data_IF_713668252745
#
_entry.id   IF_713668252745
#
_cell.length_a   1.000
_cell.length_b   1.000
_cell.length_c   1.000
_cell.angle_alpha   90.00
_cell.angle_beta   90.00
_cell.angle_gamma   90.00
#
_symmetry.space_group_name_H-M   'P 1'
#
loop_
_entity.id
_entity.type
_entity.pdbx_description
1 polymer ?
#
# COMPACT_ATOMS: atom_id res chain seq x y z
N UNK A 1 8.18 2.45 -23.64
CA UNK A 1 8.38 2.82 -22.19
C UNK A 1 7.02 3.35 -21.30
N UNK A 2 6.59 2.69 -20.65
CA UNK A 2 5.57 3.51 -19.43
C UNK A 2 6.52 4.06 -18.47
N UNK A 3 6.70 5.11 -18.84
CA UNK A 3 6.93 6.48 -17.60
C UNK A 3 5.52 6.25 -17.11
N UNK A 4 5.34 5.47 -15.65
CA UNK A 4 4.07 5.67 -14.99
C UNK A 4 4.12 7.06 -14.19
N UNK A 5 3.66 7.81 -14.80
CA UNK A 5 3.08 9.22 -14.38
C UNK A 5 1.77 9.00 -13.02
N UNK A 6 2.35 8.48 -12.01
CA UNK A 6 1.79 8.28 -10.71
C UNK A 6 2.37 9.30 -9.89
N UNK A 7 3.03 10.36 -10.26
CA UNK A 7 3.38 11.71 -9.39
C UNK A 7 1.91 12.14 -8.83
N UNK A 8 1.36 11.27 -7.94
CA UNK A 8 0.48 11.86 -7.63
C UNK A 8 0.78 12.86 -6.48
N UNK A 9 0.67 13.59 -6.86
CA UNK A 9 1.64 14.86 -5.65
C UNK A 9 0.94 14.57 -3.81
N UNK A 10 1.62 13.36 -3.40
CA UNK A 10 1.04 12.93 -1.71
C UNK A 10 1.51 14.23 -1.22
N UNK A 11 0.73 14.86 -0.56
CA UNK A 11 0.77 16.35 -0.15
C UNK A 11 1.81 15.82 1.08
N UNK A 12 3.49 16.58 1.43
CA UNK A 12 3.70 16.15 2.93
C UNK A 12 2.73 16.54 3.90
N UNK A 13 2.68 15.55 4.80
CA UNK A 13 2.63 15.77 6.39
C UNK A 13 3.04 16.76 6.81
N UNK A 14 2.66 17.99 7.36
CA UNK A 14 3.36 19.32 7.88
C UNK A 14 2.06 19.70 9.35
N UNK A 15 0.94 18.88 10.05
CA UNK A 15 0.90 18.60 11.26
C UNK A 15 -0.35 19.59 11.15
N UNK A 16 -0.64 20.09 10.27
CA UNK A 16 -2.12 20.83 10.05
C UNK A 16 -2.62 20.48 8.83
N UNK A 17 -2.37 19.43 8.22
CA UNK A 17 -3.47 18.91 7.09
C UNK A 17 -3.34 17.44 6.89
N UNK A 18 -3.81 16.84 8.25
CA UNK A 18 -4.15 15.34 8.49
C UNK A 18 -5.15 14.79 7.47
N UNK A 19 -6.18 15.97 7.64
CA UNK A 19 -7.39 15.30 6.98
C UNK A 19 -6.94 15.10 5.47
N UNK A 20 -6.78 16.07 4.93
CA UNK A 20 -6.35 16.10 3.20
C UNK A 20 -4.92 15.25 2.84
N UNK A 21 -4.25 14.96 4.05
CA UNK A 21 -3.04 13.81 3.58
C UNK A 21 -3.84 12.41 3.98
N UNK A 22 -4.39 12.18 4.64
CA UNK A 22 -4.80 10.61 5.05
C UNK A 22 -6.05 10.61 3.68
N UNK A 23 -7.18 11.53 3.44
CA UNK A 23 -7.90 11.46 2.24
C UNK A 23 -6.80 11.18 0.80
N UNK A 24 -5.81 11.63 0.98
CA UNK A 24 -4.94 11.49 -0.25
C UNK A 24 -4.20 10.20 -0.35
N UNK A 25 -3.70 9.74 0.78
CA UNK A 25 -2.53 8.22 0.83
C UNK A 25 -3.75 7.36 1.14
N UNK A 26 -4.95 7.40 1.33
CA UNK A 26 -6.09 6.42 1.03
C UNK A 26 -6.42 5.94 -0.37
N UNK A 27 -6.47 7.23 -1.21
CA UNK A 27 -6.84 6.93 -2.72
C UNK A 27 -5.61 6.24 -3.05
N UNK A 28 -4.42 6.73 -2.76
CA UNK A 28 -3.01 6.27 -3.27
C UNK A 28 -2.90 4.91 -3.19
N UNK A 29 -3.06 4.75 -1.52
CA UNK A 29 -2.94 3.13 -1.74
C UNK A 29 -4.24 2.23 -2.07
N UNK A 30 -5.09 2.62 -1.97
CA UNK A 30 -6.27 1.98 -3.08
C UNK A 30 -6.24 2.18 -4.26
N UNK A 31 -5.36 2.39 -4.93
CA UNK A 31 -5.22 2.81 -6.26
C UNK A 31 -3.65 1.76 -6.70
N UNK A 32 -3.18 1.21 -5.59
CA UNK A 32 -2.24 0.50 -5.66
C UNK A 32 -2.76 -1.37 -5.13
N UNK A 33 -3.26 -1.53 -4.91
CA UNK A 33 -4.09 -2.79 -4.63
C UNK A 33 -3.67 -3.03 -2.85
N UNK A 34 -2.70 -2.39 -2.36
CA UNK A 34 -2.18 -2.40 -0.99
C UNK A 34 -3.70 -1.83 0.35
N UNK A 35 -3.68 -1.57 -0.39
CA UNK A 35 -5.06 -1.34 1.31
C UNK A 35 -5.75 -2.07 2.25
N UNK A 36 -5.57 -3.47 1.75
CA UNK A 36 -5.93 -5.07 2.49
C UNK A 36 -5.21 -5.03 3.30
N UNK A 37 -3.71 -4.92 3.12
CA UNK A 37 -2.44 -4.83 3.73
C UNK A 37 -2.77 -4.00 5.01
N UNK A 38 -3.13 -2.76 5.01
CA UNK A 38 -3.35 -1.59 5.65
C UNK A 38 -4.49 -1.75 6.89
N UNK A 39 -5.56 -2.37 6.24
CA UNK A 39 -6.51 -2.47 7.09
C UNK A 39 -6.87 -4.00 7.69
N UNK A 40 -6.12 -4.60 6.83
CA UNK A 40 -5.93 -5.95 7.89
C UNK A 40 -7.33 -6.80 6.53
N UNK A 41 -7.62 -6.61 6.05
CA UNK A 41 -8.60 -7.42 5.26
C UNK A 41 -7.69 -7.98 4.41
N UNK A 42 -6.77 -8.26 4.38
CA UNK A 42 -5.49 -9.10 3.39
C UNK A 42 -4.86 -10.00 4.23
N UNK A 43 -5.47 -10.85 5.19
CA UNK A 43 -4.59 -11.34 6.09
C UNK A 43 -3.56 -11.94 5.69
N UNK A 44 -2.01 -12.57 6.35
CA UNK A 44 -1.13 -13.17 5.85
C UNK A 44 -1.66 -14.53 5.60
N UNK A 45 -1.29 -15.42 4.29
CA UNK A 45 -1.49 -16.63 4.08
C UNK A 45 -1.49 -17.85 5.23
N UNK A 46 -1.73 -18.44 5.87
CA UNK A 46 -1.07 -19.57 6.31
C UNK A 46 0.34 -20.01 5.99
N UNK A 47 1.09 -20.36 6.32
CA UNK A 47 2.83 -20.92 5.76
C UNK A 47 2.35 -22.41 5.00
N UNK A 48 1.26 -23.24 5.59
CA UNK A 48 1.04 -24.26 4.92
C UNK A 48 0.04 -24.68 3.67
N UNK A 49 -0.18 -22.79 3.39
CA UNK A 49 -0.75 -22.69 1.85
C UNK A 49 0.12 -22.32 0.83
N UNK A 50 0.92 -23.37 -0.01
CA UNK A 50 2.00 -23.07 -1.40
C UNK A 50 2.35 -21.69 -0.92
N UNK A 51 3.48 -21.98 -0.90
CA UNK A 51 5.21 -21.08 -0.53
C UNK A 51 5.13 -19.98 -1.27
N UNK A 52 4.12 -19.71 -2.37
CA UNK A 52 4.21 -18.80 -3.57
C UNK A 52 2.81 -17.82 -3.38
N UNK A 53 1.77 -18.29 -2.55
CA UNK A 53 0.91 -16.95 -2.10
C UNK A 53 1.15 -16.14 -0.86
N UNK A 54 2.50 -17.06 -0.12
CA UNK A 54 2.77 -16.23 1.02
C UNK A 54 4.02 -15.49 0.94
N UNK A 55 4.93 -15.90 -0.33
CA UNK A 55 5.74 -15.34 -1.18
C UNK A 55 5.18 -13.80 -1.46
N UNK A 56 4.68 -14.09 -1.93
CA UNK A 56 3.65 -12.59 -3.04
C UNK A 56 3.12 -11.85 -2.03
N UNK A 57 2.56 -12.11 -0.52
CA UNK A 57 1.89 -11.63 -0.05
C UNK A 57 3.15 -10.53 0.55
N UNK A 58 4.45 -11.53 0.86
CA UNK A 58 5.30 -10.70 1.93
C UNK A 58 5.84 -9.98 1.24
N UNK A 59 6.10 -10.01 -0.07
CA UNK A 59 7.21 -8.85 -1.19
C UNK A 59 5.33 -7.68 -0.98
N UNK A 60 4.45 -7.56 -1.39
CA UNK A 60 3.52 -6.77 -1.43
C UNK A 60 3.73 -5.98 0.01
N UNK A 61 3.75 -7.03 1.67
CA UNK A 61 3.78 -6.16 2.73
C UNK A 61 5.11 -4.93 2.86
N UNK A 62 6.20 -5.95 2.02
CA UNK A 62 7.70 -5.18 2.24
C UNK A 62 7.50 -3.87 1.38
N UNK A 63 6.76 -3.92 0.42
CA UNK A 63 6.36 -2.33 -0.81
C UNK A 63 5.64 -1.39 0.21
N UNK A 64 4.82 -1.78 1.38
CA UNK A 64 3.85 -1.17 1.74
C UNK A 64 4.97 -0.25 2.96
N UNK A 65 6.08 -1.02 3.64
CA UNK A 65 7.58 -0.36 4.31
C UNK A 65 8.33 0.27 3.69
N UNK A 66 8.61 0.70 2.41
CA UNK A 66 9.32 1.47 1.48
C UNK A 66 9.30 2.93 1.32
N UNK A 67 7.87 3.47 2.01
CA UNK A 67 6.87 4.49 1.69
C UNK A 67 6.92 5.52 2.93
#
# INVERSE_FOLDING_TARGET
MFTDKHEVFIVRLNGKNYPTWTFQMELFIKGKELWGHIDGTDSAPAKSDKDDAHAKWVAKDAQVMTW
#
